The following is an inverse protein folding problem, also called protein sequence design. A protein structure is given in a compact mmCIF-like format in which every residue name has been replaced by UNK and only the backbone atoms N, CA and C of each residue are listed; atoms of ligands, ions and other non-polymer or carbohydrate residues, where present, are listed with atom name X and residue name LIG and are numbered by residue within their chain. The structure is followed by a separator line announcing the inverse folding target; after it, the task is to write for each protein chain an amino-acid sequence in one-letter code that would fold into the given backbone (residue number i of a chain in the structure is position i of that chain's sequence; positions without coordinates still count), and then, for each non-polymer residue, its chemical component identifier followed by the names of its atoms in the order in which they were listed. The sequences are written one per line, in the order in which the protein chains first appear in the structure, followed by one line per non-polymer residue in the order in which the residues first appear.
data_IF_137160606215
#
_entry.id   IF_137160606215
#
_cell.length_a   1.000
_cell.length_b   1.000
_cell.length_c   1.000
_cell.angle_alpha   90.00
_cell.angle_beta   90.00
_cell.angle_gamma   90.00
#
_symmetry.space_group_name_H-M   'P 1'
#
loop_
_entity.id
_entity.type
_entity.pdbx_description
1 polymer ?
#
# COMPACT_ATOMS: atom_id res chain seq x y z
N UNK A 1 9.90 -9.60 -14.05
CA UNK A 1 9.44 -11.23 -13.75
C UNK A 1 10.78 -11.45 -12.40
N UNK A 2 10.27 -11.76 -11.23
CA UNK A 2 11.01 -11.36 -9.90
C UNK A 2 10.53 -13.26 -9.66
N UNK A 3 11.88 -13.89 -10.00
CA UNK A 3 11.80 -15.13 -9.01
C UNK A 3 12.05 -15.20 -8.22
N UNK A 4 11.80 -15.65 -7.23
CA UNK A 4 11.89 -16.04 -5.97
C UNK A 4 11.33 -17.53 -5.63
N UNK A 5 12.96 -17.78 -5.78
CA UNK A 5 13.19 -19.26 -4.99
C UNK A 5 12.72 -19.65 -3.67
N UNK A 6 12.17 -20.40 -2.91
CA UNK A 6 11.51 -21.08 -1.72
C UNK A 6 12.49 -20.15 -1.02
N UNK A 7 12.43 -19.59 -0.03
CA UNK A 7 13.09 -19.50 2.08
C UNK A 7 12.02 -17.98 2.05
N UNK A 8 11.43 -18.06 3.81
CA UNK A 8 10.16 -17.16 4.29
C UNK A 8 10.36 -15.79 3.85
N UNK A 9 10.30 -15.23 2.53
CA UNK A 9 9.73 -14.22 1.98
C UNK A 9 8.48 -13.91 1.78
N UNK A 10 7.64 -13.32 2.07
CA UNK A 10 6.12 -12.54 2.02
C UNK A 10 5.98 -11.21 1.01
N UNK A 11 5.78 -11.42 -0.13
CA UNK A 11 5.05 -10.21 -0.67
C UNK A 11 3.89 -10.37 -0.91
N UNK A 12 2.97 -8.95 -0.18
CA UNK A 12 1.56 -8.67 -0.93
C UNK A 12 1.61 -7.76 -2.11
N UNK A 13 0.79 -8.08 -2.93
CA UNK A 13 0.24 -7.21 -3.90
C UNK A 13 -0.99 -6.92 -3.91
N UNK A 14 -1.47 -5.90 -3.39
CA UNK A 14 -2.76 -4.91 -3.19
C UNK A 14 -3.26 -4.82 -5.10
N UNK A 15 -4.22 -5.16 -5.19
CA UNK A 15 -4.48 -4.65 -6.69
C UNK A 15 -4.48 -3.07 -7.10
N UNK A 16 -4.12 -2.07 -6.03
CA UNK A 16 -3.68 -0.32 -6.22
C UNK A 16 -2.87 -0.85 -6.02
N UNK A 17 -1.99 -1.04 -6.96
CA UNK A 17 -0.23 -0.58 -7.43
C UNK A 17 0.51 -0.67 -6.13
N UNK A 18 -0.05 -1.37 -4.88
CA UNK A 18 0.97 -1.12 -3.66
C UNK A 18 1.77 -2.57 -3.69
N UNK A 19 3.45 -2.55 -3.18
CA UNK A 19 3.79 -3.63 -3.19
C UNK A 19 4.94 -3.65 -1.98
N UNK A 20 4.32 -4.44 -1.16
CA UNK A 20 4.93 -4.71 0.67
C UNK A 20 5.53 -5.93 0.73
N UNK A 21 6.78 -5.67 1.34
CA UNK A 21 7.85 -7.05 1.68
C UNK A 21 8.16 -7.27 3.06
N UNK A 22 7.90 -8.49 3.47
CA UNK A 22 7.72 -8.49 4.91
C UNK A 22 8.95 -9.63 4.69
N UNK A 23 10.05 -9.41 5.45
CA UNK A 23 11.80 -9.95 5.59
C UNK A 23 12.14 -10.82 6.64
N UNK A 24 12.69 -11.64 6.92
CA UNK A 24 12.96 -11.98 8.37
C UNK A 24 14.87 -12.02 8.62
N UNK A 25 15.45 -11.26 7.43
CA UNK A 25 16.49 -11.45 7.54
C UNK A 25 17.10 -9.50 7.85
N UNK A 26 17.22 -9.15 9.28
CA UNK A 26 17.93 -7.89 9.21
C UNK A 26 19.10 -7.49 9.15
N UNK A 27 19.51 -6.72 8.31
CA UNK A 27 20.82 -6.24 8.41
C UNK A 27 21.05 -7.07 6.83
N UNK A 28 21.05 -8.09 6.12
CA UNK A 28 21.47 -8.73 5.15
C UNK A 28 20.57 -8.39 3.66
N UNK A 29 19.61 -7.33 3.42
CA UNK A 29 19.57 -6.97 2.43
C UNK A 29 19.84 -5.73 1.66
N UNK A 30 19.93 -5.32 0.77
CA UNK A 30 20.03 -4.20 0.19
C UNK A 30 19.41 -3.46 -1.10
N UNK A 31 18.77 -2.34 -1.59
CA UNK A 31 17.92 -2.00 -2.92
C UNK A 31 17.59 -0.89 -2.24
N UNK A 32 16.29 -0.70 -2.54
CA UNK A 32 15.39 1.03 -2.65
C UNK A 32 15.05 0.89 -1.66
N UNK A 33 14.61 -0.41 -0.90
CA UNK A 33 13.95 -0.44 0.28
C UNK A 33 15.08 -0.61 1.29
N UNK A 34 16.41 -0.03 1.25
CA UNK A 34 17.11 0.01 2.31
C UNK A 34 18.10 -1.06 2.68
N UNK A 35 18.64 -1.05 4.03
CA UNK A 35 19.07 -2.46 4.30
C UNK A 35 18.75 -3.20 4.97
N UNK A 36 17.63 -2.78 5.71
CA UNK A 36 16.33 -3.30 7.02
C UNK A 36 17.57 -3.81 7.79
N UNK A 37 18.33 -2.27 8.68
CA UNK A 37 19.00 -2.69 9.64
C UNK A 37 18.25 -1.30 11.04
N UNK A 38 17.50 -1.00 11.07
CA UNK A 38 16.98 -0.02 11.95
C UNK A 38 17.47 1.13 11.51
N UNK A 39 18.36 1.68 11.11
CA UNK A 39 18.90 3.09 10.88
C UNK A 39 18.37 3.54 9.64
N UNK A 40 17.95 4.28 9.71
CA UNK A 40 17.09 4.80 8.65
C UNK A 40 18.24 5.62 7.44
N UNK A 41 19.06 6.37 8.54
CA UNK A 41 20.26 7.39 8.45
C UNK A 41 21.01 6.73 7.24
N UNK A 42 21.26 5.24 7.18
CA UNK A 42 21.78 4.44 6.41
C UNK A 42 21.18 3.95 4.69
N UNK A 43 20.11 4.07 4.73
CA UNK A 43 19.35 3.31 4.01
C UNK A 43 19.62 3.55 2.71
N UNK A 44 19.98 4.46 2.31
CA UNK A 44 20.42 5.76 1.22
C UNK A 44 22.00 5.51 0.77
N UNK A 45 22.38 4.09 0.53
CA UNK A 45 23.26 3.01 0.06
C UNK A 45 22.98 2.58 -1.04
N UNK A 46 24.19 3.04 -1.71
CA UNK A 46 24.19 2.99 -3.29
C UNK A 46 24.45 1.65 -3.64
N UNK A 47 24.47 0.86 -5.25
CA UNK A 47 25.34 -0.48 -5.17
C UNK A 47 26.34 -0.57 -5.14
N UNK A 48 27.09 0.42 -4.85
CA UNK A 48 29.06 0.25 -4.92
C UNK A 48 28.91 0.30 -3.60
N UNK A 49 28.00 0.47 -2.60
CA UNK A 49 28.16 0.31 -0.72
C UNK A 49 28.88 2.08 -0.63
N UNK A 50 28.35 2.67 -1.17
CA UNK A 50 28.41 4.15 -0.63
C UNK A 50 27.14 5.04 0.04
N UNK A 51 27.31 5.65 1.30
CA UNK A 51 26.25 6.52 1.87
C UNK A 51 25.67 7.14 1.06
N UNK A 52 24.74 8.10 0.32
CA UNK A 52 24.57 9.27 -0.13
C UNK A 52 23.33 9.99 0.36
N UNK A 53 23.30 11.43 0.16
CA UNK A 53 22.30 12.25 1.20
C UNK A 53 21.23 12.25 -0.12
N UNK A 54 21.56 12.02 -1.71
CA UNK A 54 20.63 12.82 -3.10
C UNK A 54 19.78 11.58 -2.88
N UNK A 55 18.86 11.42 -3.14
CA UNK A 55 17.68 10.46 -3.45
C UNK A 55 18.43 9.86 -4.81
N UNK A 56 18.35 10.95 -6.01
CA UNK A 56 18.57 10.30 -7.36
C UNK A 56 19.45 9.58 -7.48
N UNK A 57 20.77 10.26 -6.86
CA UNK A 57 22.12 9.18 -7.15
C UNK A 57 21.78 7.84 -6.17
N UNK A 58 21.21 8.04 -5.07
CA UNK A 58 21.08 6.44 -5.08
C UNK A 58 19.61 5.74 -5.07
N UNK A 59 18.70 6.16 -6.33
CA UNK A 59 18.32 5.76 -7.16
C UNK A 59 18.31 4.90 -8.32
N UNK A 60 19.12 5.83 -8.76
CA UNK A 60 19.61 5.47 -10.33
C UNK A 60 21.04 4.59 -10.03
N UNK A 61 21.80 4.10 -8.99
CA UNK A 61 22.70 3.23 -8.84
C UNK A 61 21.84 2.00 -8.46
N UNK A 62 20.87 1.84 -8.16
CA UNK A 62 20.11 0.24 -8.51
C UNK A 62 19.23 0.17 -9.54
N UNK A 63 19.77 0.80 -10.77
CA UNK A 63 18.83 0.43 -12.01
C UNK A 63 19.69 -0.92 -12.46
N UNK A 64 18.67 -1.63 -13.26
CA UNK A 64 19.35 -2.78 -13.66
C UNK A 64 20.05 -2.83 -14.70
N UNK A 65 19.50 -2.44 -15.76
CA UNK A 65 20.36 -2.15 -16.99
C UNK A 65 20.66 -0.44 -17.37
N UNK A 66 22.22 -0.61 -17.69
CA UNK A 66 23.15 0.64 -18.30
C UNK A 66 22.08 1.26 -18.94
N UNK A 67 21.40 0.94 -19.81
CA UNK A 67 20.78 1.90 -21.11
C UNK A 67 19.55 2.42 -20.29
N UNK A 68 19.15 1.94 -19.63
CA UNK A 68 18.01 3.04 -19.00
C UNK A 68 18.12 4.31 -18.31
N UNK A 69 17.95 5.38 -18.76
CA UNK A 69 18.58 7.00 -18.39
C UNK A 69 18.05 7.07 -16.89
N UNK A 70 18.71 7.68 -16.74
CA UNK A 70 18.88 8.08 -15.23
C UNK A 70 17.35 8.90 -14.84
N UNK A 71 16.45 8.55 -13.58
CA UNK A 71 15.85 9.78 -13.62
C UNK A 71 16.70 11.00 -12.91
N UNK A 72 15.45 12.10 -12.97
CA UNK A 72 15.43 13.54 -13.14
C UNK A 72 14.41 14.09 -11.92
N UNK A 73 14.76 14.54 -11.25
CA UNK A 73 13.71 15.19 -10.66
C UNK A 73 12.47 15.49 -10.99
N UNK A 74 11.52 15.21 -10.62
CA UNK A 74 10.21 15.31 -11.95
C UNK A 74 9.59 16.49 -10.74
N UNK A 75 9.19 17.57 -11.60
CA UNK A 75 8.40 18.60 -10.91
C UNK A 75 7.29 18.62 -10.65
N UNK A 76 6.66 19.13 -9.19
CA UNK A 76 5.46 18.69 -8.48
C UNK A 76 4.70 18.21 -9.46
N UNK A 77 3.79 17.79 -9.47
CA UNK A 77 2.96 17.40 -9.96
C UNK A 77 1.36 18.15 -9.89
N UNK A 78 1.30 18.86 -8.62
CA UNK A 78 0.37 20.20 -8.59
C UNK A 78 0.68 21.53 -8.94
N UNK A 79 2.30 21.58 -9.25
CA UNK A 79 2.57 22.87 -9.97
C UNK A 79 2.64 22.78 -11.50
N UNK A 80 2.30 21.22 -11.91
CA UNK A 80 2.28 20.84 -13.76
C UNK A 80 0.83 21.11 -13.75
N UNK A 81 -0.17 20.30 -12.73
CA UNK A 81 -1.42 20.31 -12.96
C UNK A 81 -2.06 21.18 -11.77
N UNK A 82 -2.42 22.90 -12.13
CA UNK A 82 -2.98 23.55 -10.91
C UNK A 82 -4.43 23.43 -10.59
N UNK A 83 -5.42 23.22 -11.85
CA UNK A 83 -6.26 22.81 -11.58
C UNK A 83 -6.56 21.99 -10.79
N UNK A 84 -6.32 20.85 -10.63
CA UNK A 84 -6.41 19.53 -9.96
C UNK A 84 -5.57 19.78 -8.32
N UNK A 85 -5.06 20.88 -8.16
CA UNK A 85 -4.36 21.02 -6.95
C UNK A 85 -5.48 21.26 -5.68
N UNK A 86 -6.50 21.90 -5.68
CA UNK A 86 -7.88 22.10 -4.90
C UNK A 86 -8.64 20.72 -4.62
N UNK A 87 -8.83 20.19 -5.71
CA UNK A 87 -9.53 18.83 -5.91
C UNK A 87 -8.99 17.93 -4.77
N UNK A 88 -7.61 17.40 -5.23
CA UNK A 88 -6.59 16.41 -4.77
C UNK A 88 -6.34 16.84 -3.22
N UNK A 89 -6.15 17.79 -2.75
CA UNK A 89 -6.26 18.79 -1.32
C UNK A 89 -7.35 18.14 -0.96
N UNK A 90 -8.62 18.22 -1.14
CA UNK A 90 -9.60 18.38 -0.36
C UNK A 90 -9.89 17.13 -0.58
N UNK A 91 -9.96 15.81 -1.07
CA UNK A 91 -10.09 14.33 -0.85
C UNK A 91 -9.60 13.92 -0.03
N UNK A 92 -8.01 14.14 -0.44
CA UNK A 92 -6.88 13.44 0.89
C UNK A 92 -6.67 13.82 1.91
N UNK A 93 -7.98 15.14 2.03
CA UNK A 93 -7.90 15.58 3.46
C UNK A 93 -8.46 14.58 4.92
N UNK A 94 -9.21 13.57 4.34
CA UNK A 94 -9.79 12.81 4.53
C UNK A 94 -8.91 12.10 6.03
N UNK A 95 -7.55 11.97 5.25
CA UNK A 95 -6.23 10.97 5.91
C UNK A 95 -6.35 12.02 7.39
N UNK A 96 -6.21 13.40 7.27
CA UNK A 96 -6.07 14.62 8.42
C UNK A 96 -7.33 14.70 8.93
N UNK A 97 -8.87 13.81 8.62
CA UNK A 97 -10.02 13.83 9.43
C UNK A 97 -10.03 13.20 10.74
N UNK A 98 -11.35 13.43 10.97
CA UNK A 98 -11.91 12.29 12.34
C UNK A 98 -11.86 10.87 12.16
N UNK A 99 -11.93 10.67 10.83
CA UNK A 99 -12.54 9.07 9.74
C UNK A 99 -11.30 8.51 10.63
N UNK A 100 -9.69 9.13 10.76
CA UNK A 100 -8.60 8.28 10.82
C UNK A 100 -8.14 8.76 12.13
N UNK A 101 -9.14 9.42 13.07
CA UNK A 101 -8.29 10.21 14.41
C UNK A 101 -7.59 9.12 15.63
N UNK A 102 -8.25 7.30 15.41
CA UNK A 102 -7.57 6.83 16.10
C UNK A 102 -6.59 6.04 15.47
N UNK A 103 -5.94 6.36 14.60
CA UNK A 103 -4.66 5.81 13.53
C UNK A 103 -3.74 6.93 13.95
N UNK A 104 -4.00 8.46 13.92
CA UNK A 104 -3.42 9.90 14.13
C UNK A 104 -2.29 9.29 15.35
N UNK A 105 -2.16 8.41 16.08
CA UNK A 105 -1.25 8.76 17.40
C UNK A 105 -0.64 7.32 17.32
N UNK A 106 -0.91 6.68 16.35
CA UNK A 106 0.01 5.52 15.58
C UNK A 106 1.31 5.53 14.42
N UNK A 107 0.85 6.12 13.37
CA UNK A 107 1.59 6.46 12.36
C UNK A 107 0.89 7.97 11.91
N UNK A 108 2.50 8.61 11.83
CA UNK A 108 2.04 9.73 10.76
C UNK A 108 1.56 10.03 9.56
N UNK A 109 0.24 10.99 9.71
CA UNK A 109 -0.62 11.01 8.77
C UNK A 109 0.47 11.80 7.04
N UNK A 110 0.96 12.51 8.04
CA UNK A 110 1.73 13.86 6.85
C UNK A 110 2.23 13.22 5.51
N UNK A 111 2.87 12.41 5.70
CA UNK A 111 3.97 11.60 4.32
C UNK A 111 2.54 10.77 3.55
N UNK A 112 1.39 10.50 4.07
CA UNK A 112 0.28 10.06 3.36
C UNK A 112 -0.47 11.16 2.79
N UNK A 113 -1.06 11.88 3.01
CA UNK A 113 -1.60 12.65 2.93
C UNK A 113 -0.62 14.17 1.78
N UNK A 114 0.59 14.13 2.15
CA UNK A 114 1.48 14.38 0.69
C UNK A 114 1.48 13.79 -0.76
N UNK A 115 1.60 12.53 0.02
CA UNK A 115 1.75 11.57 -1.32
C UNK A 115 0.33 11.39 -1.97
N UNK A 116 -0.92 11.43 -1.47
CA UNK A 116 -1.86 10.79 -1.89
C UNK A 116 -2.15 12.33 -2.46
N UNK A 117 -1.93 13.68 -2.29
CA UNK A 117 -2.45 14.95 -2.81
C UNK A 117 -1.07 15.00 -4.34
N UNK A 118 -0.03 14.62 -4.37
CA UNK A 118 0.94 14.31 -5.46
C UNK A 118 -0.04 13.29 -6.18
N UNK A 119 -0.06 12.13 -5.71
CA UNK A 119 -0.55 11.26 -6.89
C UNK A 119 -1.81 11.86 -7.44
N UNK A 120 -2.81 12.28 -6.84
CA UNK A 120 -4.07 12.90 -7.49
C UNK A 120 -3.80 13.78 -8.23
N UNK A 121 -2.94 14.69 -7.76
CA UNK A 121 -2.62 15.55 -9.02
C UNK A 121 -1.60 15.40 -10.31
N UNK A 122 -1.05 14.29 -10.46
CA UNK A 122 -0.44 13.40 -11.23
C UNK A 122 -1.39 12.94 -12.12
N UNK A 123 -2.53 12.32 -11.48
CA UNK A 123 -3.16 11.20 -12.74
C UNK A 123 -3.94 12.45 -13.05
N UNK A 124 -3.71 12.72 -14.63
CA UNK A 124 -4.27 13.12 -15.46
C UNK A 124 -5.15 12.86 -16.51
N UNK A 125 -4.59 11.66 -16.86
CA UNK A 125 -5.08 10.86 -17.71
C UNK A 125 -6.81 10.14 -18.06
N UNK A 126 -7.51 10.73 -16.83
CA UNK A 126 -9.10 9.49 -15.86
C UNK A 126 -7.94 8.74 -15.40
N UNK A 127 -9.26 8.16 -14.56
CA UNK A 127 -8.92 7.32 -13.30
C UNK A 127 -8.38 7.95 -12.04
N UNK A 128 -9.05 8.95 -11.69
CA UNK A 128 -8.49 10.25 -10.42
C UNK A 128 -9.08 9.53 -9.37
N UNK A 129 -9.91 8.44 -9.36
CA UNK A 129 -10.54 7.84 -8.61
C UNK A 129 -9.75 6.86 -8.02
N UNK A 130 -8.79 6.23 -8.65
CA UNK A 130 -8.30 5.05 -8.41
C UNK A 130 -7.42 5.33 -7.47
N UNK A 131 -6.24 6.39 -8.08
CA UNK A 131 -5.18 7.29 -7.57
C UNK A 131 -5.45 7.78 -5.92
N UNK A 132 -6.46 7.90 -5.71
CA UNK A 132 -7.19 9.19 -4.45
C UNK A 132 -7.21 7.84 -3.36
N UNK A 133 -8.22 6.76 -4.06
CA UNK A 133 -8.13 5.26 -3.44
C UNK A 133 -7.76 4.99 -2.67
N UNK A 134 -6.17 4.57 -3.93
CA UNK A 134 -5.17 3.58 -3.49
C UNK A 134 -4.54 4.10 -2.32
N UNK A 135 -4.12 5.31 -2.64
CA UNK A 135 -3.61 6.61 -1.65
C UNK A 135 -3.78 5.82 -0.07
N UNK A 136 -5.31 6.71 -0.06
CA UNK A 136 -6.07 6.40 1.37
C UNK A 136 -5.93 4.86 1.74
N UNK A 137 -6.60 3.91 0.93
CA UNK A 137 -6.27 2.74 1.27
C UNK A 137 -5.11 1.97 1.70
N UNK A 138 -3.54 2.55 1.35
CA UNK A 138 -2.20 2.45 1.89
C UNK A 138 -2.23 3.21 3.49
N UNK A 139 -2.67 4.30 3.71
CA UNK A 139 -2.99 4.66 4.91
C UNK A 139 -3.74 3.90 5.57
N UNK A 140 -4.83 3.13 5.27
CA UNK A 140 -5.51 1.94 5.82
C UNK A 140 -5.22 1.14 6.48
N UNK A 141 -4.35 0.70 5.68
CA UNK A 141 -3.38 -0.62 5.57
C UNK A 141 -2.17 -0.47 6.80
N UNK A 142 -1.41 1.08 6.74
CA UNK A 142 -0.58 0.92 7.62
C UNK A 142 -1.00 0.81 8.75
N UNK A 143 -2.42 1.40 9.13
CA UNK A 143 -3.29 1.52 10.40
C UNK A 143 -3.78 0.48 11.00
N UNK A 144 -3.88 -0.73 9.95
CA UNK A 144 -4.35 -2.12 10.70
C UNK A 144 -3.09 -2.81 10.58
N UNK A 145 -2.22 -2.21 10.29
CA UNK A 145 -0.63 -2.64 10.56
C UNK A 145 -0.51 -2.79 12.15
N UNK A 146 -0.90 -1.36 11.96
CA UNK A 146 -0.38 -0.68 13.81
C UNK A 146 -1.48 -1.17 15.03
N UNK A 147 -2.74 -1.69 14.32
CA UNK A 147 -3.83 -2.21 15.03
C UNK A 147 -5.15 -1.55 15.30
N UNK A 148 -5.12 -0.58 14.14
CA UNK A 148 -6.36 0.35 14.12
C UNK A 148 -6.93 0.15 12.99
N UNK A 149 -8.19 -0.46 13.26
CA UNK A 149 -8.70 -1.14 12.01
C UNK A 149 -10.02 0.11 12.03
N UNK A 150 -9.69 0.85 10.68
CA UNK A 150 -10.04 1.97 9.70
C UNK A 150 -11.13 1.64 8.93
N UNK A 151 -12.57 1.45 8.90
CA UNK A 151 -13.80 1.77 8.20
C UNK A 151 -13.74 3.08 7.30
N UNK A 152 -13.29 3.56 6.66
CA UNK A 152 -13.31 4.35 5.48
C UNK A 152 -13.98 4.87 4.38
N UNK A 153 -14.18 3.61 3.80
CA UNK A 153 -15.01 3.74 2.52
C UNK A 153 -16.53 3.85 2.86
N UNK A 154 -16.71 4.73 1.65
CA UNK A 154 -18.69 4.89 1.67
C UNK A 154 -19.11 4.86 0.38
N UNK A 155 -20.37 4.93 0.47
CA UNK A 155 -20.63 5.34 -1.47
C UNK A 155 -20.49 6.18 -1.99
N UNK A 156 -20.12 7.08 -1.63
CA UNK A 156 -19.78 8.52 -2.00
C UNK A 156 -18.22 8.59 -2.36
N UNK A 157 -17.43 7.49 -1.51
CA UNK A 157 -15.89 7.72 -1.04
C UNK A 157 -15.36 6.31 -1.17
N UNK A 158 -14.97 6.25 -2.14
CA UNK A 158 -13.88 4.69 -3.06
C UNK A 158 -14.93 3.37 -2.41
N UNK A 159 -16.18 3.47 -3.10
CA UNK A 159 -17.52 2.74 -2.98
C UNK A 159 -16.67 1.34 -3.60
N UNK A 160 -17.00 -0.13 -2.62
CA UNK A 160 -16.89 -1.06 -3.11
C UNK A 160 -18.40 -1.73 -2.96
N UNK A 161 -18.09 -3.01 -4.32
CA UNK A 161 -19.27 -3.58 -4.59
C UNK A 161 -18.90 -4.97 -4.33
N UNK A 162 -19.14 -5.28 -2.81
CA UNK A 162 -19.02 -6.83 -2.70
C UNK A 162 -20.44 -7.53 -2.26
N UNK A 163 -21.55 -6.99 -2.71
CA UNK A 163 -22.55 -7.69 -3.36
C UNK A 163 -22.91 -8.49 -4.70
N UNK A 164 -22.29 -7.63 -5.47
CA UNK A 164 -21.91 -8.58 -6.95
C UNK A 164 -21.75 -9.83 -6.72
N UNK A 165 -20.72 -10.08 -5.43
CA UNK A 165 -20.70 -11.74 -5.96
C UNK A 165 -21.84 -12.81 -4.94
N UNK A 166 -22.88 -12.56 -4.32
CA UNK A 166 -23.75 -12.53 -3.67
C UNK A 166 -25.02 -13.64 -4.91
N UNK A 167 -24.89 -14.60 -4.63
CA UNK A 167 -26.83 -14.91 -5.27
C UNK A 167 -27.72 -14.05 -4.89
N UNK A 168 -28.91 -13.83 -5.50
CA UNK A 168 -30.11 -13.40 -5.21
C UNK A 168 -30.72 -13.27 -4.20
N UNK A 169 -30.61 -14.66 -3.29
CA UNK A 169 -31.56 -14.70 -1.97
C UNK A 169 -30.36 -15.32 -1.59
N UNK A 170 -29.01 -15.25 -1.41
CA UNK A 170 -27.84 -15.28 -0.30
C UNK A 170 -27.11 -13.40 0.14
N UNK A 171 -26.26 -14.12 0.93
CA UNK A 171 -25.84 -12.81 1.48
C UNK A 171 -24.62 -13.31 1.79
N UNK A 172 -23.52 -13.88 1.17
CA UNK A 172 -22.00 -14.27 1.68
C UNK A 172 -21.00 -13.80 1.85
N UNK A 173 -20.83 -12.99 0.60
CA UNK A 173 -19.51 -11.83 0.34
C UNK A 173 -19.96 -10.63 1.41
N UNK A 174 -19.08 -10.14 2.11
CA UNK A 174 -18.87 -8.75 2.91
C UNK A 174 -17.95 -8.54 2.73
N UNK A 175 -17.73 -6.87 2.54
CA UNK A 175 -16.93 -5.82 2.99
C UNK A 175 -16.12 -6.20 4.36
N UNK A 176 -14.96 -6.42 4.38
CA UNK A 176 -14.16 -6.03 5.70
C UNK A 176 -12.82 -5.15 5.35
N UNK A 177 -13.19 -4.51 5.86
CA UNK A 177 -12.05 -3.11 5.78
C UNK A 177 -10.77 -3.18 6.54
N UNK A 178 -10.48 -4.09 7.45
CA UNK A 178 -9.12 -4.67 7.93
C UNK A 178 -8.68 -6.07 7.67
N UNK A 179 -9.90 -6.79 7.17
CA UNK A 179 -9.87 -7.98 6.29
C UNK A 179 -10.19 -8.89 6.95
N UNK A 180 -10.81 -10.11 6.92
CA UNK A 180 -11.03 -11.40 7.68
C UNK A 180 -9.33 -12.02 8.14
N UNK A 181 -9.77 -12.60 9.68
CA UNK A 181 -8.86 -13.21 10.46
C UNK A 181 -7.83 -14.47 9.39
N UNK A 182 -6.88 -15.15 9.37
CA UNK A 182 -6.34 -16.18 8.71
C UNK A 182 -7.86 -17.31 8.11
N UNK A 183 -7.97 -17.61 7.16
CA UNK A 183 -9.15 -17.87 7.05
C UNK A 183 -8.74 -19.60 6.55
N UNK A 184 -9.88 -20.72 6.88
CA UNK A 184 -9.48 -21.75 6.36
C UNK A 184 -10.45 -21.70 5.01
N UNK A 185 -9.44 -22.46 3.68
CA UNK A 185 -9.73 -22.82 2.45
C UNK A 185 -9.59 -24.13 2.17
N UNK A 186 -10.15 -24.37 0.50
CA UNK A 186 -9.15 -25.57 0.41
C UNK A 186 -7.47 -25.30 -0.12
N UNK A 187 -7.31 -24.39 -0.18
CA UNK A 187 -5.61 -24.24 -0.27
C UNK A 187 -5.45 -24.13 1.03
N UNK A 188 -5.59 -23.72 1.87
CA UNK A 188 -5.55 -23.61 3.46
C UNK A 188 -6.57 -24.32 4.46
N UNK A 189 -6.32 -25.57 4.46
CA UNK A 189 -7.49 -26.32 5.15
C UNK A 189 -7.00 -26.63 6.90
N UNK A 190 -6.40 -26.28 6.89
CA UNK A 190 -5.36 -26.08 8.62
C UNK A 190 -5.86 -24.66 9.11
N UNK A 191 -6.03 -23.63 8.19
CA UNK A 191 -6.21 -22.37 8.84
C UNK A 191 -5.52 -21.55 9.19
N UNK A 192 -3.69 -22.03 9.26
CA UNK A 192 -2.51 -21.70 9.98
C UNK A 192 -2.26 -20.62 9.09
N UNK A 193 -1.77 -19.35 9.03
CA UNK A 193 -1.44 -18.35 8.39
C UNK A 193 -0.13 -18.51 8.82
N UNK A 194 0.65 -17.50 8.21
CA UNK A 194 1.76 -17.07 8.62
C UNK A 194 1.73 -15.46 9.03
N UNK A 195 2.15 -15.30 10.58
CA UNK A 195 2.07 -14.02 11.34
C UNK A 195 2.62 -12.88 10.62
N UNK A 196 3.30 -13.29 9.62
CA UNK A 196 3.86 -12.42 8.67
C UNK A 196 2.40 -11.66 7.86
N UNK A 197 1.47 -12.40 7.61
CA UNK A 197 0.58 -11.85 6.47
C UNK A 197 -0.78 -11.09 7.49
N UNK A 198 -0.75 -10.32 7.31
CA UNK A 198 -1.70 -8.94 7.66
C UNK A 198 -2.86 -9.15 7.11
N UNK A 199 -4.23 -9.39 7.78
CA UNK A 199 -5.23 -9.31 7.13
C UNK A 199 -5.76 -7.90 6.44
N UNK A 200 -5.81 -8.00 4.89
CA UNK A 200 -5.71 -7.37 4.08
C UNK A 200 -7.29 -6.50 3.45
N UNK A 201 -7.52 -5.73 3.68
CA UNK A 201 -9.07 -5.17 3.34
C UNK A 201 -9.51 -5.56 1.67
N UNK A 202 -10.87 -6.16 1.65
CA UNK A 202 -11.16 -6.43 0.73
C UNK A 202 -12.45 -7.12 1.34
N UNK A 203 -13.55 -8.03 -0.23
CA UNK A 203 -14.15 -8.91 0.47
C UNK A 203 -14.10 -10.03 0.88
N UNK A 204 -14.56 -10.58 1.86
CA UNK A 204 -14.69 -12.34 2.38
C UNK A 204 -15.90 -12.79 2.05
N UNK A 205 -15.99 -13.86 2.35
CA UNK A 205 -17.19 -15.21 2.31
C UNK A 205 -17.60 -15.19 4.03
N UNK A 206 -18.72 -15.10 4.35
CA UNK A 206 -19.52 -15.62 5.69
C UNK A 206 -18.92 -16.96 6.03
N UNK A 207 -18.91 -17.71 5.19
CA UNK A 207 -18.85 -19.36 5.53
C UNK A 207 -17.45 -19.49 4.96
N UNK A 208 -16.78 -20.46 5.67
CA UNK A 208 -15.22 -20.58 5.66
C UNK A 208 -15.13 -21.84 4.92
N UNK A 209 -15.70 -22.75 5.46
CA UNK A 209 -15.58 -24.12 5.04
C UNK A 209 -15.80 -24.68 3.62
N UNK A 210 -16.42 -23.60 2.85
CA UNK A 210 -16.67 -24.35 0.86
C UNK A 210 -16.25 -23.70 0.08
N UNK A 211 -14.73 -22.17 0.52
CA UNK A 211 -14.26 -21.79 -0.59
C UNK A 211 -13.60 -23.06 -1.29
N UNK A 212 -13.71 -22.95 -2.75
CA UNK A 212 -13.16 -24.27 -3.32
C UNK A 212 -11.46 -24.17 -3.76
#
# INVERSE_FOLDING_TARGET
FIMMYSLSHHVTLSSERSISFCLPHQGQVCGLCGNYDGDSKNDFTTRSNEKVVDVLTFGNSWKVSASCPDAELTSDPCASNPYRASWSQKQCSIINSVTFQACHSKIDPGPFFDSCVRDSCACDSGGDCECFCTAVASYAKACNEAGACIKWRTPKICPIFCDYYNSPDECEWHYKPCGAPCMKTCRNPTGNCSSLITALEGTTAKHFDLLP
#
